data_IF_613819196144
#
_entry.id   IF_613819196144
#
_cell.length_a   1.000
_cell.length_b   1.000
_cell.length_c   1.000
_cell.angle_alpha   90.00
_cell.angle_beta   90.00
_cell.angle_gamma   90.00
#
_symmetry.space_group_name_H-M   'P 1'
#
loop_
_entity.id
_entity.type
_entity.pdbx_description
1 polymer ?
#
# COMPACT_ATOMS: atom_id res chain seq x y z
N UNK A 1 6.23 -17.95 53.22
CA UNK A 1 3.86 -17.49 52.91
C UNK A 1 4.59 -16.36 51.99
N UNK A 2 5.08 -15.58 51.72
CA UNK A 2 5.33 -14.58 51.10
C UNK A 2 6.20 -14.28 49.76
N UNK A 3 6.96 -15.06 49.72
CA UNK A 3 7.76 -15.84 48.37
C UNK A 3 6.65 -16.17 47.39
N UNK A 4 5.74 -16.93 47.68
CA UNK A 4 4.81 -17.39 46.91
C UNK A 4 3.58 -16.56 46.40
N UNK A 5 3.62 -15.99 47.32
CA UNK A 5 2.76 -14.55 46.47
C UNK A 5 3.15 -13.69 45.57
N UNK A 6 4.44 -13.43 45.69
CA UNK A 6 5.17 -12.54 44.79
C UNK A 6 5.18 -13.23 43.54
N UNK A 7 5.32 -14.44 43.53
CA UNK A 7 5.36 -15.32 42.39
C UNK A 7 4.17 -15.31 41.35
N UNK A 8 2.75 -15.64 42.30
CA UNK A 8 1.30 -15.27 41.72
C UNK A 8 0.97 -14.04 41.39
N UNK A 9 2.02 -12.66 41.47
CA UNK A 9 1.60 -11.25 41.64
C UNK A 9 2.17 -11.07 39.97
N UNK A 10 3.59 -11.86 39.89
CA UNK A 10 4.33 -12.08 38.89
C UNK A 10 3.61 -12.38 37.60
N UNK A 11 3.28 -13.76 37.94
CA UNK A 11 2.32 -14.63 36.55
C UNK A 11 1.30 -13.64 36.74
N UNK A 12 0.44 -12.87 37.43
CA UNK A 12 -0.81 -12.22 36.97
C UNK A 12 -0.70 -11.08 36.47
N UNK A 13 0.84 -10.32 36.58
CA UNK A 13 0.71 -9.11 35.72
C UNK A 13 1.23 -9.38 34.38
N UNK A 14 2.41 -10.65 34.18
CA UNK A 14 2.61 -11.09 32.54
C UNK A 14 1.48 -11.53 32.15
N UNK A 15 0.28 -12.17 32.45
CA UNK A 15 -0.72 -12.25 31.96
C UNK A 15 -2.11 -11.14 31.33
N UNK A 16 -1.88 -10.76 32.15
CA UNK A 16 -2.20 -8.94 31.79
C UNK A 16 -1.91 -8.06 30.49
N UNK A 17 -0.31 -7.94 30.68
CA UNK A 17 -0.12 -7.33 29.90
C UNK A 17 -0.16 -8.29 28.62
N UNK A 18 -0.08 -10.08 28.62
CA UNK A 18 0.08 -10.34 26.95
C UNK A 18 -1.70 -10.39 26.49
N UNK A 19 -2.31 -10.27 27.85
CA UNK A 19 -3.54 -10.09 27.19
C UNK A 19 -4.32 -8.54 26.71
N UNK A 20 -3.37 -7.76 26.66
CA UNK A 20 -3.44 -6.57 26.75
C UNK A 20 -2.51 -5.78 25.00
N UNK A 21 -1.73 -7.01 25.29
CA UNK A 21 -0.48 -6.87 24.11
C UNK A 21 -1.42 -7.25 22.90
N UNK A 22 -2.31 -8.70 22.96
CA UNK A 22 -3.15 -9.11 22.36
C UNK A 22 -4.45 -8.44 21.54
N UNK A 23 -5.36 -7.65 22.61
CA UNK A 23 -6.37 -6.86 22.16
C UNK A 23 -6.01 -5.87 21.70
N UNK A 24 -4.39 -5.24 21.59
CA UNK A 24 -4.14 -4.08 20.91
C UNK A 24 -3.44 -4.54 19.65
N UNK A 25 -3.10 -5.35 19.29
CA UNK A 25 -2.31 -6.26 18.17
C UNK A 25 -3.68 -6.49 17.37
N UNK A 26 -5.10 -6.97 18.06
CA UNK A 26 -5.75 -7.50 17.22
C UNK A 26 -7.06 -5.94 16.92
N UNK A 27 -6.76 -5.14 17.83
CA UNK A 27 -7.36 -3.78 17.17
C UNK A 27 -6.86 -3.04 16.17
N UNK A 28 -5.71 -3.09 15.41
CA UNK A 28 -4.45 -3.02 15.10
C UNK A 28 -4.65 -3.37 13.85
N UNK A 29 -4.67 -5.12 13.43
CA UNK A 29 -5.21 -6.11 12.54
C UNK A 29 -6.44 -5.13 11.93
N UNK A 30 -7.23 -5.19 12.73
CA UNK A 30 -8.81 -4.85 12.36
C UNK A 30 -8.72 -3.57 11.36
N UNK A 31 -7.72 -2.65 11.94
CA UNK A 31 -8.02 -1.20 11.68
C UNK A 31 -7.32 -1.11 10.74
N UNK A 32 -6.14 -1.90 10.13
CA UNK A 32 -5.34 -2.41 8.93
C UNK A 32 -6.35 -3.04 7.68
N UNK A 33 -7.15 -3.77 7.88
CA UNK A 33 -8.17 -4.62 7.30
C UNK A 33 -9.29 -3.75 6.86
N UNK A 34 -9.96 -2.80 7.96
CA UNK A 34 -10.77 -2.27 7.45
C UNK A 34 -10.49 -0.94 6.54
N UNK A 35 -9.36 -0.53 6.67
CA UNK A 35 -8.79 0.61 5.40
C UNK A 35 -8.48 -0.10 4.42
N UNK A 36 -7.59 -1.57 4.10
CA UNK A 36 -7.30 -2.06 2.80
C UNK A 36 -9.10 -2.56 2.28
N UNK A 37 -9.64 -3.04 3.22
CA UNK A 37 -11.04 -2.99 2.37
C UNK A 37 -12.00 -1.72 1.97
N UNK A 38 -11.11 -0.44 1.60
CA UNK A 38 -11.54 0.66 1.18
C UNK A 38 -10.95 1.23 -0.02
N UNK A 39 -10.18 0.10 0.19
CA UNK A 39 -9.06 1.44 -0.94
C UNK A 39 -8.37 0.62 -2.03
N UNK A 40 -8.34 0.63 -3.37
CA UNK A 40 -7.68 -0.20 -4.56
C UNK A 40 -6.09 0.69 -4.75
N UNK A 41 -5.51 -0.39 -4.73
CA UNK A 41 -4.06 -0.15 -4.77
C UNK A 41 -3.84 -0.15 -6.18
N UNK A 42 -2.70 -0.11 -6.76
CA UNK A 42 -1.58 -0.25 -7.93
C UNK A 42 -0.15 -0.42 -7.90
N UNK A 43 0.30 -1.04 -8.75
CA UNK A 43 1.86 -1.19 -8.77
C UNK A 43 1.98 -2.09 -9.39
N UNK A 44 3.77 -1.31 -10.42
CA UNK A 44 4.33 -2.03 -11.22
C UNK A 44 5.70 -2.55 -10.91
N UNK A 45 5.77 -4.06 -11.41
CA UNK A 45 6.59 -4.77 -11.11
C UNK A 45 8.02 -4.24 -12.87
N UNK A 46 9.48 -3.97 -12.42
CA UNK A 46 10.20 -3.70 -13.15
C UNK A 46 11.01 -5.01 -13.64
N UNK A 47 11.21 -5.22 -14.98
CA UNK A 47 12.00 -6.49 -14.92
C UNK A 47 12.80 -6.99 -14.68
N UNK A 48 13.48 -6.00 -14.24
CA UNK A 48 15.03 -5.55 -13.26
C UNK A 48 14.89 -4.56 -12.26
N UNK A 49 16.58 -4.48 -11.64
CA UNK A 49 16.77 -3.13 -11.44
C UNK A 49 17.60 -2.79 -12.09
N UNK A 50 17.66 -2.94 -13.58
CA UNK A 50 18.55 -1.85 -14.06
C UNK A 50 17.84 -0.69 -14.18
N UNK A 51 18.75 0.85 -14.74
CA UNK A 51 18.33 1.95 -14.75
C UNK A 51 17.46 2.07 -15.62
N UNK A 52 17.87 1.28 -16.79
CA UNK A 52 16.77 1.30 -17.79
C UNK A 52 15.29 0.65 -17.47
N UNK A 53 15.25 -0.74 -16.82
CA UNK A 53 13.94 -1.22 -16.60
C UNK A 53 13.21 -0.48 -15.53
N UNK A 54 14.05 0.50 -14.59
CA UNK A 54 13.33 1.33 -13.81
C UNK A 54 12.73 2.53 -14.13
N UNK A 55 12.89 2.72 -15.76
CA UNK A 55 12.85 3.94 -16.25
C UNK A 55 11.89 3.54 -17.38
N UNK A 56 11.70 2.31 -18.32
CA UNK A 56 10.59 1.68 -18.52
C UNK A 56 9.69 1.64 -17.58
N UNK A 57 9.77 1.24 -16.29
CA UNK A 57 8.26 1.04 -15.34
C UNK A 57 7.71 2.16 -15.29
N UNK A 58 8.27 3.52 -14.98
CA UNK A 58 8.33 4.51 -14.74
C UNK A 58 7.08 5.48 -16.17
N UNK A 59 7.48 4.99 -17.76
CA UNK A 59 6.94 5.14 -18.96
C UNK A 59 5.88 4.36 -18.47
N UNK A 60 5.56 3.09 -18.32
CA UNK A 60 4.24 1.85 -18.33
C UNK A 60 3.33 2.58 -17.24
N UNK A 61 3.73 2.81 -15.98
CA UNK A 61 3.15 3.60 -15.20
C UNK A 61 2.47 4.78 -15.63
N UNK A 62 3.10 5.49 -16.10
CA UNK A 62 2.47 6.92 -16.92
C UNK A 62 1.52 6.54 -17.57
N UNK A 63 1.73 5.60 -18.57
CA UNK A 63 0.64 5.48 -19.47
C UNK A 63 -0.54 5.00 -18.82
N UNK A 64 -0.30 3.25 -18.18
CA UNK A 64 -1.40 3.17 -17.43
C UNK A 64 -1.91 4.29 -16.67
N UNK A 65 -1.62 5.09 -15.87
CA UNK A 65 -1.71 5.99 -15.23
C UNK A 65 -2.96 7.15 -16.05
N UNK A 66 -2.43 7.70 -16.87
CA UNK A 66 -3.36 8.47 -17.80
C UNK A 66 -4.39 7.82 -18.71
N UNK A 67 -3.99 6.48 -18.80
CA UNK A 67 -5.93 5.78 -19.45
C UNK A 67 -6.36 5.74 -18.01
N UNK A 68 -6.06 4.89 -16.65
CA UNK A 68 -6.84 5.09 -15.49
C UNK A 68 -7.83 5.93 -15.60
N UNK A 69 -7.11 7.20 -15.90
CA UNK A 69 -7.20 9.05 -15.33
C UNK A 69 -8.80 9.31 -15.91
N UNK A 70 -8.52 8.69 -17.15
CA UNK A 70 -9.66 9.04 -18.19
C UNK A 70 -10.91 7.78 -17.49
N UNK A 71 -11.01 6.41 -17.33
CA UNK A 71 -11.80 5.74 -17.17
C UNK A 71 -12.35 5.85 -15.57
N UNK A 72 -11.62 6.34 -14.93
CA UNK A 72 -12.25 6.76 -13.53
C UNK A 72 -12.79 7.76 -13.30
N UNK A 73 -12.88 8.65 -14.04
CA UNK A 73 -13.27 10.38 -13.77
C UNK A 73 -14.50 10.58 -13.54
N UNK A 74 -15.32 9.20 -13.55
CA UNK A 74 -16.70 9.18 -13.24
C UNK A 74 -17.20 8.69 -12.21
N UNK A 75 -16.15 7.73 -11.49
CA UNK A 75 -16.09 6.58 -11.15
C UNK A 75 -16.52 7.15 -9.17
N UNK A 76 -17.61 6.99 -8.24
CA UNK A 76 -17.84 7.62 -7.30
C UNK A 76 -17.54 6.45 -5.93
N UNK A 77 -17.97 5.34 -6.30
CA UNK A 77 -17.09 4.41 -4.84
C UNK A 77 -16.24 3.22 -5.54
N UNK A 78 -16.05 2.31 -4.37
CA UNK A 78 -14.99 1.55 -4.54
C UNK A 78 -14.70 0.34 -5.24
N UNK A 79 -16.57 -0.14 -5.53
CA UNK A 79 -16.98 -1.05 -6.13
C UNK A 79 -16.91 -0.98 -7.93
N UNK A 80 -17.61 0.20 -8.21
CA UNK A 80 -17.61 0.67 -9.55
C UNK A 80 -15.90 0.92 -9.87
N UNK A 81 -15.15 1.58 -9.20
CA UNK A 81 -14.03 1.73 -9.11
C UNK A 81 -13.41 -0.28 -9.78
N UNK A 82 -13.59 -0.94 -9.14
CA UNK A 82 -12.75 -2.44 -9.46
C UNK A 82 -13.37 -2.75 -10.62
N UNK A 83 -14.74 -2.49 -10.69
CA UNK A 83 -15.74 -3.26 -12.02
C UNK A 83 -14.46 -2.60 -12.82
N UNK A 84 -14.25 -1.16 -13.17
CA UNK A 84 -14.23 -0.59 -14.59
C UNK A 84 -12.80 -0.92 -14.80
N UNK A 85 -11.90 -1.29 -13.46
CA UNK A 85 -10.39 -1.98 -13.73
C UNK A 85 -10.77 -3.18 -14.31
N UNK A 86 -10.94 -4.17 -13.68
CA UNK A 86 -11.34 -5.56 -13.88
C UNK A 86 -12.21 -5.21 -15.63
N UNK A 87 -12.76 -4.87 -16.05
CA UNK A 87 -13.55 -4.94 -17.41
C UNK A 87 -12.29 -4.00 -18.16
N UNK A 88 -11.38 -3.56 -18.04
CA UNK A 88 -10.19 -2.73 -18.62
C UNK A 88 -8.66 -3.43 -18.81
N UNK A 89 -8.53 -4.69 -18.18
CA UNK A 89 -7.40 -5.78 -18.00
C UNK A 89 -7.06 -5.35 -19.50
N UNK A 90 -7.82 -5.80 -20.29
CA UNK A 90 -7.16 -5.96 -22.02
C UNK A 90 -6.42 -4.19 -22.18
N UNK A 91 -7.40 -3.71 -22.01
CA UNK A 91 -6.77 -2.16 -22.55
C UNK A 91 -5.62 -2.25 -21.67
N UNK A 92 -5.91 -2.20 -20.61
CA UNK A 92 -4.86 -1.98 -19.77
C UNK A 92 -3.17 -2.53 -20.59
N UNK A 93 -3.11 -3.40 -20.79
CA UNK A 93 -2.06 -4.52 -20.70
C UNK A 93 -1.76 -4.32 -22.45
N UNK A 94 -2.84 -4.02 -23.43
CA UNK A 94 -2.34 -3.01 -24.51
C UNK A 94 -1.16 -1.52 -24.28
N UNK A 95 -2.05 -0.85 -23.94
CA UNK A 95 -1.66 0.72 -23.56
C UNK A 95 -0.01 0.16 -22.58
N UNK A 96 0.01 -0.96 -21.99
CA UNK A 96 1.55 -1.14 -21.44
C UNK A 96 2.82 -1.49 -22.38
N UNK A 97 1.83 -2.32 -23.22
CA UNK A 97 2.94 -3.18 -24.42
C UNK A 97 3.51 -2.03 -25.64
N UNK A 98 1.97 -1.48 -25.92
CA UNK A 98 2.76 -0.29 -26.44
C UNK A 98 3.53 0.77 -26.23
N UNK A 99 3.67 1.36 -25.06
CA UNK A 99 4.61 2.00 -24.33
C UNK A 99 5.94 1.25 -23.97
N UNK A 100 5.99 -0.36 -23.81
CA UNK A 100 6.89 -1.25 -23.79
C UNK A 100 8.12 -0.91 -25.11
N UNK A 101 7.07 -1.36 -26.39
CA UNK A 101 7.46 -1.07 -27.96
C UNK A 101 7.99 0.27 -28.22
N UNK A 102 6.76 1.03 -27.92
CA UNK A 102 7.48 2.73 -27.94
C UNK A 102 8.93 3.16 -27.74
N UNK A 103 9.11 2.47 -26.33
CA UNK A 103 10.83 2.31 -25.32
C UNK A 103 11.92 1.55 -26.21
N UNK A 104 11.04 0.84 -27.68
CA UNK A 104 12.40 -0.17 -28.03
C UNK A 104 12.78 -1.14 -27.35
N UNK A 105 11.77 -1.61 -26.30
CA UNK A 105 11.88 -2.67 -25.65
C UNK A 105 10.82 -3.94 -26.25
N UNK A 106 11.07 -5.58 -25.89
CA UNK A 106 10.49 -6.74 -26.60
C UNK A 106 10.18 -7.97 -24.59
N UNK A 107 9.48 -6.85 -24.08
CA UNK A 107 9.49 -7.59 -23.07
C UNK A 107 7.91 -7.74 -23.03
N UNK A 108 7.32 -8.97 -22.37
CA UNK A 108 5.88 -9.28 -21.96
C UNK A 108 5.27 -8.52 -20.53
N UNK A 109 4.13 -8.37 -20.82
CA UNK A 109 3.21 -7.49 -20.11
C UNK A 109 1.91 -8.00 -19.47
N UNK A 110 1.77 -8.07 -18.21
CA UNK A 110 0.87 -8.92 -17.52
C UNK A 110 -0.06 -7.98 -16.59
N UNK A 111 -1.46 -7.32 -16.91
CA UNK A 111 -2.31 -6.76 -15.76
C UNK A 111 -2.91 -8.13 -15.00
N UNK A 112 -3.30 -7.68 -14.11
CA UNK A 112 -4.12 -8.54 -12.71
C UNK A 112 -4.95 -7.52 -12.02
N UNK A 113 -6.01 -8.13 -11.70
CA UNK A 113 -6.63 -7.71 -10.20
C UNK A 113 -6.63 -8.57 -9.51
N UNK A 114 -5.75 -8.10 -8.13
CA UNK A 114 -5.57 -9.60 -7.44
C UNK A 114 -5.25 -8.90 -6.04
N UNK A 115 -5.58 -10.07 -4.79
CA UNK A 115 -4.95 -9.47 -3.77
C UNK A 115 -3.42 -9.77 -3.40
N UNK A 116 -2.67 -8.69 -3.19
CA UNK A 116 -1.30 -9.06 -2.97
C UNK A 116 -0.83 -8.08 -1.66
N UNK A 117 0.19 -8.25 -1.08
CA UNK A 117 1.08 -7.73 -0.09
C UNK A 117 1.62 -6.33 -0.32
N UNK A 118 0.76 -5.25 0.15
CA UNK A 118 2.03 -4.18 -0.08
C UNK A 118 2.57 -3.52 1.32
N UNK A 119 3.92 -3.06 1.36
CA UNK A 119 4.97 -2.36 2.72
C UNK A 119 3.72 -1.12 3.48
N UNK A 120 4.77 -0.28 4.17
CA UNK A 120 4.37 0.70 4.71
C UNK A 120 4.71 1.76 3.60
N UNK A 121 3.62 2.53 3.03
CA UNK A 121 3.68 3.77 2.18
C UNK A 121 3.21 5.18 2.54
N UNK A 122 4.15 6.38 1.79
CA UNK A 122 4.24 6.95 2.42
C UNK A 122 3.87 8.11 1.30
N UNK A 123 2.50 8.97 1.60
CA UNK A 123 2.60 9.80 0.31
C UNK A 123 2.00 11.02 0.47
N UNK A 124 2.96 12.36 0.44
CA UNK A 124 3.10 13.35 1.57
C UNK A 124 2.84 13.03 3.01
N UNK A 125 1.71 13.80 3.31
CA UNK A 125 1.30 13.79 4.60
C UNK A 125 0.42 12.16 4.97
N UNK A 126 0.16 11.56 4.30
CA UNK A 126 -0.63 9.81 4.44
C UNK A 126 0.62 8.54 4.16
N UNK A 127 0.22 8.30 5.09
CA UNK A 127 1.01 6.55 5.41
C UNK A 127 -0.05 5.15 5.54
N UNK A 128 0.01 4.44 4.31
CA UNK A 128 -0.81 3.58 4.41
C UNK A 128 -0.02 2.27 4.79
N UNK A 129 -1.14 1.73 5.73
CA UNK A 129 0.06 0.37 6.68
C UNK A 129 0.15 -0.82 5.75
N UNK A 130 1.44 -1.57 6.22
CA UNK A 130 1.40 -2.72 5.57
C UNK A 130 0.48 -3.39 5.82
N UNK A 131 -0.19 -4.52 4.30
CA UNK A 131 -0.98 -4.85 4.96
C UNK A 131 -1.30 -5.81 3.29
N UNK A 132 -2.50 -6.82 3.56
CA UNK A 132 -2.73 -7.09 2.36
C UNK A 132 -3.99 -6.35 1.54
N UNK A 133 -3.93 -6.15 -0.08
CA UNK A 133 -5.06 -4.82 -0.68
C UNK A 133 -5.62 -5.49 -2.11
N UNK A 134 -6.57 -5.54 -2.13
CA UNK A 134 -7.28 -5.66 -3.75
C UNK A 134 -6.01 -4.73 -4.58
N UNK A 135 -5.65 -4.93 -6.02
CA UNK A 135 -4.65 -4.32 -6.56
C UNK A 135 -4.54 -4.73 -7.76
N UNK A 136 -4.73 -3.28 -8.82
CA UNK A 136 -3.91 -3.65 -10.26
C UNK A 136 -2.46 -3.78 -10.10
N UNK A 137 -2.00 -5.03 -10.57
CA UNK A 137 -0.43 -5.45 -10.63
C UNK A 137 -0.10 -5.64 -11.84
N UNK A 138 0.71 -4.48 -12.67
CA UNK A 138 1.21 -4.56 -13.68
C UNK A 138 2.55 -5.38 -13.78
N UNK A 139 3.24 -6.43 -14.63
CA UNK A 139 4.55 -6.86 -14.49
C UNK A 139 4.96 -7.03 -15.70
N UNK A 140 6.19 -6.20 -15.54
CA UNK A 140 6.76 -6.06 -17.06
C UNK A 140 7.77 -7.21 -17.01
N UNK A 141 7.91 -8.03 -17.80
CA UNK A 141 9.31 -9.26 -17.96
C UNK A 141 8.91 -10.38 -17.27
N UNK A 142 10.10 -10.68 -16.37
CA UNK A 142 10.72 -11.53 -15.73
C UNK A 142 9.92 -11.23 -14.21
N UNK A 143 8.92 -9.57 -13.70
CA UNK A 143 9.06 -8.75 -12.43
C UNK A 143 9.89 -9.10 -11.52
N UNK A 144 11.33 -8.86 -11.52
CA UNK A 144 12.34 -8.96 -10.67
C UNK A 144 13.23 -7.77 -10.36
N UNK A 145 12.46 -6.29 -10.65
CA UNK A 145 12.76 -5.26 -10.18
C UNK A 145 11.91 -4.84 -9.14
N UNK A 146 12.68 -3.48 -8.48
CA UNK A 146 11.91 -2.98 -7.60
C UNK A 146 10.33 -2.45 -8.05
N UNK A 147 9.30 -2.21 -7.24
CA UNK A 147 7.82 -2.02 -7.36
C UNK A 147 7.67 -0.39 -7.52
N UNK A 148 6.93 -0.12 -8.30
CA UNK A 148 6.33 0.92 -7.40
C UNK A 148 5.30 1.16 -7.06
N UNK A 149 4.75 1.44 -6.64
CA UNK A 149 3.64 1.55 -5.24
C UNK A 149 2.90 2.73 -5.37
N UNK A 150 0.73 2.46 -5.19
CA UNK A 150 -0.26 4.03 -4.98
C UNK A 150 -1.16 3.65 -4.76
N UNK A 151 -1.99 4.50 -4.49
CA UNK A 151 -3.65 3.91 -4.33
C UNK A 151 -4.06 4.71 -5.51
N UNK A 152 -4.88 3.89 -6.02
CA UNK A 152 -5.94 4.15 -7.34
C UNK A 152 -6.81 4.42 -7.01
N UNK A 153 -7.67 4.06 -5.56
CA UNK A 153 -8.80 4.80 -5.02
C UNK A 153 -8.79 4.76 -3.52
N UNK A 154 -9.26 5.94 -3.44
CA UNK A 154 -9.46 7.18 -3.93
C UNK A 154 -8.54 7.56 -4.98
N UNK A 155 -8.66 8.35 -5.97
CA UNK A 155 -7.27 8.83 -6.72
C UNK A 155 -6.16 9.30 -6.01
N UNK A 156 -5.64 8.72 -5.57
CA UNK A 156 -4.13 9.41 -5.43
C UNK A 156 -2.58 9.42 -6.19
N UNK A 157 -3.06 8.70 -7.23
CA UNK A 157 -1.76 8.27 -8.12
C UNK A 157 -1.72 9.46 -9.51
N UNK A 158 -2.99 9.65 -10.02
CA UNK A 158 -3.02 10.30 -11.51
C UNK A 158 -3.29 12.06 -11.17
N UNK A 159 -2.93 12.92 -9.71
CA UNK A 159 -2.85 14.79 -9.83
C UNK A 159 -1.53 14.64 -10.41
N UNK A 160 -1.87 15.79 -11.29
CA UNK A 160 -0.43 16.46 -11.84
C UNK A 160 0.74 17.15 -10.61
N UNK A 161 1.02 16.26 -9.61
CA UNK A 161 1.56 16.22 -8.44
C UNK A 161 2.30 15.11 -8.52
N UNK A 162 3.25 14.50 -9.86
CA UNK A 162 3.09 12.90 -9.68
C UNK A 162 4.02 12.93 -7.73
N UNK A 163 4.88 13.54 -7.37
CA UNK A 163 6.24 13.37 -6.35
C UNK A 163 5.91 13.66 -4.68
N UNK A 164 4.94 14.99 -4.54
CA UNK A 164 5.71 15.05 -2.97
C UNK A 164 3.94 15.76 -2.47
N UNK A 165 2.68 16.22 -3.19
CA UNK A 165 1.66 16.77 -2.93
C UNK A 165 0.46 15.70 -3.36
N UNK A 166 0.22 14.82 -2.11
CA UNK A 166 -1.41 14.52 -2.40
C UNK A 166 -2.47 15.96 -2.92
N UNK A 167 -2.89 16.01 -3.54
CA UNK A 167 -3.65 16.72 -4.37
C UNK A 167 -4.90 17.28 -3.15
N UNK A 168 -5.23 18.34 -2.52
CA UNK A 168 -6.43 18.52 -2.32
C UNK A 168 -8.20 17.55 -1.56
N UNK A 169 -8.16 17.25 -3.36
CA UNK A 169 -9.21 17.15 -3.68
C UNK A 169 -9.04 15.23 -3.39
N UNK A 170 -8.26 14.97 -3.35
CA UNK A 170 -7.62 13.24 -3.08
C UNK A 170 -7.38 13.22 -1.64
N UNK A 171 -7.11 14.24 -0.78
CA UNK A 171 -7.11 14.21 0.53
C UNK A 171 -9.06 14.37 0.90
N UNK A 172 -9.67 15.06 0.28
CA UNK A 172 -10.99 15.22 0.84
C UNK A 172 -11.78 13.53 0.43
N UNK A 173 -11.54 13.38 -0.95
CA UNK A 173 -12.02 11.76 -0.86
C UNK A 173 -11.74 11.03 0.12
N UNK A 174 -10.53 10.82 0.65
CA UNK A 174 -10.11 10.44 1.21
C UNK A 174 -10.83 9.93 2.66
N UNK A 175 -10.87 11.53 3.11
CA UNK A 175 -11.74 11.81 4.22
C UNK A 175 -13.46 11.23 4.26
N UNK A 176 -14.18 11.00 3.19
CA UNK A 176 -15.10 10.69 2.85
C UNK A 176 -15.33 9.16 3.08
N UNK A 177 -14.47 8.18 2.37
CA UNK A 177 -13.89 6.75 2.39
C UNK A 177 -14.04 6.20 3.75
N UNK A 178 -13.19 6.61 4.34
CA UNK A 178 -12.64 6.39 5.61
C UNK A 178 -13.15 7.01 6.97
N UNK A 179 -13.58 6.41 7.87
CA UNK A 179 -14.23 6.55 9.14
C UNK A 179 -12.58 7.60 9.73
N UNK A 180 -13.49 8.56 10.78
CA UNK A 180 -12.35 9.62 11.49
C UNK A 180 -11.12 8.45 12.19
N UNK A 181 -11.37 7.79 12.51
CA UNK A 181 -10.34 6.75 13.37
C UNK A 181 -9.59 6.63 12.13
N UNK A 182 -9.76 5.54 10.99
CA UNK A 182 -8.81 5.24 10.10
C UNK A 182 -8.33 6.61 9.45
N UNK A 183 -8.77 7.62 8.67
CA UNK A 183 -8.21 8.83 8.10
C UNK A 183 -7.28 9.32 9.06
N UNK A 184 -7.33 9.47 10.72
CA UNK A 184 -6.31 9.96 11.57
C UNK A 184 -5.18 8.91 11.63
N UNK A 185 -5.31 7.22 11.41
CA UNK A 185 -4.59 6.66 10.97
C UNK A 185 -3.04 6.93 10.55
N UNK A 186 -4.02 6.72 8.71
CA UNK A 186 -3.47 7.31 7.77
C UNK A 186 -3.01 8.79 7.77
N UNK A 187 -3.58 9.35 8.38
CA UNK A 187 -2.57 10.94 8.51
C UNK A 187 -1.55 11.49 9.20
N UNK A 188 -1.23 10.06 10.18
CA UNK A 188 -0.35 10.40 11.31
C UNK A 188 0.95 10.45 10.50
N UNK A 189 1.95 11.26 10.65
CA UNK A 189 3.00 11.70 10.08
C UNK A 189 3.80 10.41 9.98
N UNK A 190 4.21 10.21 9.03
CA UNK A 190 4.80 8.86 8.83
C UNK A 190 6.20 9.04 9.25
N UNK A 191 6.04 8.52 10.71
CA UNK A 191 7.28 7.12 11.35
C UNK A 191 6.66 6.22 12.12
N UNK A 192 5.80 5.46 10.91
CA UNK A 192 5.53 3.96 11.60
C UNK A 192 7.05 2.98 11.64
N UNK A 193 8.15 3.25 12.35
CA UNK A 193 9.06 2.40 12.64
C UNK A 193 8.07 1.69 14.21
N UNK A 194 7.92 0.20 14.18
CA UNK A 194 7.86 -0.36 15.50
C UNK A 194 8.74 0.13 15.98
N UNK A 195 8.78 0.72 16.81
CA UNK A 195 9.27 1.35 17.89
C UNK A 195 8.57 0.58 19.50
N UNK A 196 9.60 -0.27 19.61
CA UNK A 196 8.66 -0.83 20.82
C UNK A 196 9.58 0.11 22.43
N UNK A 197 8.71 0.97 22.61
CA UNK A 197 8.87 1.97 23.51
C UNK A 197 9.54 1.09 24.64
N UNK A 198 8.79 0.08 25.57
CA UNK A 198 9.50 -0.56 26.45
C UNK A 198 11.26 -1.39 26.07
N UNK A 199 11.27 -1.52 24.93
CA UNK A 199 12.44 -2.86 24.44
C UNK A 199 13.03 -1.80 23.29
N UNK A 200 13.51 -1.10 23.36
CA UNK A 200 14.11 0.01 22.55
C UNK A 200 15.27 -0.67 21.74
N UNK A 201 15.64 -1.93 22.78
CA UNK A 201 17.28 -2.71 22.33
C UNK A 201 16.66 -3.74 21.23
N UNK A 202 15.67 -3.83 21.06
CA UNK A 202 14.59 -4.68 19.80
C UNK A 202 15.12 -3.67 18.67
N UNK A 203 14.72 -2.44 18.62
CA UNK A 203 14.55 -1.47 17.27
C UNK A 203 15.35 -1.91 16.21
N UNK A 204 16.56 -2.24 16.89
CA UNK A 204 17.64 -2.24 15.62
C UNK A 204 17.59 -3.84 14.62
N UNK A 205 16.78 -4.88 15.54
CA UNK A 205 16.60 -5.69 14.50
C UNK A 205 15.07 -5.39 13.83
N UNK A 206 14.11 -5.45 13.89
CA UNK A 206 12.72 -4.89 13.43
C UNK A 206 13.53 -4.12 12.29
N UNK A 207 13.96 -2.85 12.09
CA UNK A 207 14.63 -2.34 11.42
C UNK A 207 15.25 -2.98 9.85
N UNK A 208 16.11 -4.03 10.65
CA UNK A 208 16.44 -4.94 9.59
C UNK A 208 15.38 -5.67 8.76
N UNK A 209 14.15 -6.13 9.93
CA UNK A 209 13.30 -7.47 8.85
C UNK A 209 12.82 -6.43 8.28
N UNK A 210 12.43 -4.82 8.25
CA UNK A 210 11.65 -4.07 7.16
C UNK A 210 11.81 -3.48 6.47
N UNK A 211 13.58 -3.91 6.28
CA UNK A 211 14.12 -3.52 5.01
C UNK A 211 13.94 -4.75 3.80
N UNK A 212 13.64 -6.36 3.91
CA UNK A 212 13.82 -6.88 3.36
C UNK A 212 12.12 -7.59 3.39
#
# INVERSE_FOLDING_TARGET
MAKKWIGYIGVGSLMCAALGCGILYTRQARLQQTISDKVLRFHVLANSDSEADQNLKLAVRDAVGSFMQEKLAAVENLEECELVVRQSLGEIEEAAAETIAENSYDYDVTAELEHTSFPVKNYGSYTFPAGDYEALRIVIGEGNGHNWWCVMYPNMCFSDSMYEVVDKEAGEKLREVLTTEEYEKVLAEGDYQVRMKYFSWLNPYLEKLAEN
#
